data_IF_225604913423
#
_entry.id   IF_225604913423
#
_cell.length_a   1.000
_cell.length_b   1.000
_cell.length_c   1.000
_cell.angle_alpha   90.00
_cell.angle_beta   90.00
_cell.angle_gamma   90.00
#
_symmetry.space_group_name_H-M   'P 1'
#
loop_
_entity.id
_entity.type
_entity.pdbx_description
1 polymer ?
#
# COMPACT_ATOMS: atom_id res chain seq x y z
N UNK A 1 -16.27 2.05 -3.36
CA UNK A 1 -15.24 1.93 -3.29
C UNK A 1 -14.73 2.79 -2.32
N UNK A 2 -13.81 1.82 -1.36
CA UNK A 2 -13.08 3.06 -0.37
C UNK A 2 -12.79 3.70 -0.68
N UNK A 3 -12.99 5.32 -0.39
CA UNK A 3 -12.30 6.69 -0.88
C UNK A 3 -10.84 6.56 -0.36
N UNK A 4 -10.03 7.56 -0.87
CA UNK A 4 -8.94 7.78 0.16
C UNK A 4 -8.98 8.32 1.47
N UNK A 5 -8.46 8.61 2.73
CA UNK A 5 -8.31 9.41 3.64
C UNK A 5 -8.30 11.01 3.51
N UNK A 6 -9.01 11.43 3.85
CA UNK A 6 -9.55 13.12 3.41
C UNK A 6 -8.54 13.73 3.77
N UNK A 7 -7.28 13.64 4.75
CA UNK A 7 -6.46 14.30 5.03
C UNK A 7 -5.40 13.00 5.93
N UNK A 8 -3.99 13.17 5.42
CA UNK A 8 -3.47 12.06 5.79
C UNK A 8 -2.57 12.62 6.77
N UNK A 9 -2.63 11.86 8.44
CA UNK A 9 -1.21 12.36 9.09
C UNK A 9 -0.13 12.85 9.08
N UNK A 10 0.60 13.73 9.89
CA UNK A 10 1.63 13.86 9.87
C UNK A 10 2.86 13.19 9.97
N UNK A 11 2.76 11.49 10.66
CA UNK A 11 3.37 10.78 10.86
C UNK A 11 3.72 9.95 9.45
N UNK A 12 5.36 9.78 8.93
CA UNK A 12 5.90 9.12 7.99
C UNK A 12 4.85 7.58 7.83
N UNK A 13 4.66 7.59 6.70
CA UNK A 13 3.49 5.83 6.81
C UNK A 13 3.00 5.71 5.46
N UNK A 14 2.36 4.14 5.30
CA UNK A 14 1.56 3.94 4.46
C UNK A 14 0.06 4.23 4.38
N UNK A 15 -0.66 4.65 4.53
CA UNK A 15 -1.86 4.79 4.83
C UNK A 15 -3.23 4.37 3.98
N UNK A 16 -4.18 4.05 4.18
CA UNK A 16 -5.26 3.59 3.82
C UNK A 16 -6.42 4.06 4.57
N UNK A 17 -7.76 4.13 4.01
CA UNK A 17 -9.16 4.74 4.39
C UNK A 17 -9.89 3.18 5.00
N UNK A 18 -9.90 3.75 6.60
CA UNK A 18 -10.87 2.44 7.25
C UNK A 18 -12.39 2.89 6.85
N UNK A 19 -12.82 1.97 7.21
CA UNK A 19 -14.74 1.64 6.60
C UNK A 19 -15.60 2.94 7.05
N UNK A 20 -14.88 3.62 8.08
CA UNK A 20 -15.68 5.54 8.65
C UNK A 20 -15.10 6.05 7.60
N UNK A 21 -14.10 5.85 6.46
CA UNK A 21 -13.43 7.06 5.96
C UNK A 21 -11.82 7.70 6.46
N UNK A 22 -11.61 6.92 7.54
CA UNK A 22 -10.92 7.84 8.44
C UNK A 22 -9.13 7.31 7.73
N UNK A 23 -8.12 8.09 8.14
CA UNK A 23 -6.93 7.45 7.85
C UNK A 23 -6.49 6.04 8.84
N UNK A 24 -5.90 5.12 8.13
CA UNK A 24 -5.63 3.81 8.94
C UNK A 24 -3.99 3.88 8.88
N UNK A 25 -3.30 3.93 9.32
CA UNK A 25 -1.98 3.80 9.48
C UNK A 25 -1.68 1.94 8.82
N UNK A 26 -1.19 1.64 8.32
CA UNK A 26 -1.15 -0.06 7.25
C UNK A 26 0.53 -0.39 7.59
N UNK A 27 1.32 0.44 7.42
CA UNK A 27 2.62 0.44 7.75
C UNK A 27 3.39 1.45 7.80
N UNK A 28 4.25 1.47 8.65
CA UNK A 28 5.20 2.48 9.40
C UNK A 28 6.27 2.58 8.15
N UNK A 29 6.73 3.79 8.02
CA UNK A 29 7.62 3.99 6.74
C UNK A 29 9.08 3.97 7.21
N UNK A 30 9.67 3.65 6.99
CA UNK A 30 11.38 3.74 7.73
C UNK A 30 12.02 4.62 6.41
N UNK A 31 13.17 5.46 6.54
CA UNK A 31 13.43 6.59 5.28
C UNK A 31 14.16 5.93 4.91
N UNK A 32 13.46 5.37 3.89
CA UNK A 32 14.44 6.30 2.22
C UNK A 32 14.69 4.78 1.36
N UNK A 33 14.90 3.72 1.85
CA UNK A 33 14.79 2.12 0.90
C UNK A 33 14.08 1.87 0.29
N UNK A 34 12.57 1.79 0.57
CA UNK A 34 11.93 1.25 -0.59
C UNK A 34 10.59 2.43 -0.54
N UNK A 35 9.63 2.26 -1.72
CA UNK A 35 8.43 3.07 -1.65
C UNK A 35 7.07 2.31 -2.18
N UNK A 36 5.89 2.75 -1.90
CA UNK A 36 4.92 2.35 -2.34
C UNK A 36 4.45 1.95 -3.66
N UNK A 37 5.48 2.42 -4.57
CA UNK A 37 5.14 2.72 -6.18
C UNK A 37 5.73 1.21 -6.57
N UNK A 38 6.87 0.97 -6.19
CA UNK A 38 7.56 -0.34 -6.31
C UNK A 38 6.80 -1.32 -6.40
N UNK A 39 6.04 -1.46 -5.53
CA UNK A 39 4.82 -2.54 -5.57
C UNK A 39 4.39 -2.82 -7.48
N UNK A 40 4.11 -1.98 -8.07
CA UNK A 40 4.04 -1.91 -9.50
C UNK A 40 4.81 -2.01 -10.78
N UNK A 41 5.72 -0.91 -9.95
CA UNK A 41 7.05 -0.85 -10.97
C UNK A 41 7.93 -2.71 -10.62
N UNK A 42 8.00 -3.10 -9.53
CA UNK A 42 8.78 -4.62 -9.54
C UNK A 42 8.03 -5.58 -9.56
N UNK A 43 6.71 -5.61 -9.25
CA UNK A 43 5.71 -6.88 -9.60
C UNK A 43 4.73 -6.56 -10.35
N UNK A 44 4.17 -5.39 -11.08
CA UNK A 44 4.00 -4.65 -11.82
C UNK A 44 2.26 -5.09 -11.19
N UNK A 45 2.40 -4.97 -9.88
CA UNK A 45 0.69 -5.30 -9.30
C UNK A 45 0.15 -3.65 -9.37
N UNK A 46 -1.41 -3.48 -9.69
CA UNK A 46 -1.92 -1.98 -9.12
C UNK A 46 -1.79 -1.22 -9.75
N UNK A 47 -2.31 0.15 -9.45
CA UNK A 47 -2.04 0.93 -10.79
C UNK A 47 -1.92 2.52 -9.88
N UNK A 48 -0.93 2.97 -10.50
CA UNK A 48 -0.34 4.38 -9.53
C UNK A 48 -1.15 5.39 -10.30
N UNK A 49 -1.87 6.39 -9.81
CA UNK A 49 -2.60 7.48 -9.56
C UNK A 49 -2.43 8.38 -9.05
N UNK A 50 -3.16 9.59 -9.11
CA UNK A 50 -2.26 10.92 -8.78
C UNK A 50 -3.29 10.91 -7.46
N UNK A 51 -2.32 11.52 -6.11
CA UNK A 51 -2.99 11.95 -4.58
C UNK A 51 -3.79 13.24 -5.12
N UNK A 52 -4.14 13.30 -3.42
CA UNK A 52 -5.10 14.58 -3.52
C UNK A 52 -4.28 16.04 -3.32
N UNK A 53 -2.54 15.85 -2.69
CA UNK A 53 -1.65 16.74 -2.68
C UNK A 53 -0.63 16.39 -4.11
N UNK A 54 0.13 17.64 -4.25
CA UNK A 54 1.37 17.48 -5.34
C UNK A 54 2.06 16.71 -4.41
N UNK A 55 3.01 15.31 -5.50
CA UNK A 55 3.63 14.89 -5.12
C UNK A 55 3.31 13.14 -4.28
N UNK A 56 2.01 13.20 -3.77
CA UNK A 56 1.27 12.19 -3.25
C UNK A 56 0.95 11.27 -4.68
N UNK A 57 1.63 10.08 -4.51
CA UNK A 57 1.31 8.83 -5.46
C UNK A 57 0.09 7.85 -4.06
N UNK A 58 -0.95 7.79 -5.21
CA UNK A 58 -1.90 6.29 -4.84
C UNK A 58 -1.85 5.22 -5.30
N UNK A 59 -1.64 3.97 -4.73
CA UNK A 59 -1.81 2.61 -5.29
C UNK A 59 -2.98 2.21 -4.87
N UNK A 60 -3.80 1.87 -6.08
CA UNK A 60 -4.81 0.66 -6.18
C UNK A 60 -4.86 -0.54 -6.32
N UNK A 61 -5.20 -1.31 -5.60
CA UNK A 61 -4.98 -2.91 -5.70
C UNK A 61 -6.52 -3.23 -6.09
N UNK A 62 -6.33 -4.39 -6.87
CA UNK A 62 -7.70 -4.98 -6.55
C UNK A 62 -7.52 -6.29 -5.66
N UNK A 63 -8.48 -6.81 -5.54
CA UNK A 63 -8.49 -8.02 -4.91
C UNK A 63 -7.94 -9.60 -5.52
N UNK A 64 -8.02 -9.72 -6.74
CA UNK A 64 -6.65 -10.43 -7.76
C UNK A 64 -5.29 -10.02 -7.35
N UNK A 65 -5.03 -8.76 -7.06
CA UNK A 65 -3.52 -8.00 -6.89
C UNK A 65 -3.05 -7.96 -6.05
N UNK A 66 -4.16 -8.19 -4.62
CA UNK A 66 -3.68 -8.20 -3.42
C UNK A 66 -3.26 -9.94 -3.56
N UNK A 67 -3.95 -11.16 -3.86
CA UNK A 67 -3.91 -12.39 -3.63
C UNK A 67 -2.74 -12.53 -4.54
N UNK A 68 -1.65 -11.55 -5.82
CA UNK A 68 -0.77 -11.97 -6.52
C UNK A 68 0.18 -11.42 -5.69
N UNK A 69 0.68 -10.44 -5.05
CA UNK A 69 1.26 -9.74 -3.98
C UNK A 69 1.63 -10.32 -2.83
N UNK A 70 0.58 -11.46 -2.46
CA UNK A 70 1.06 -12.44 -1.49
C UNK A 70 2.13 -13.31 -1.99
N UNK A 71 1.92 -13.86 -3.04
CA UNK A 71 2.79 -14.80 -3.72
C UNK A 71 3.87 -14.35 -4.25
N UNK A 72 3.98 -12.60 -4.63
CA UNK A 72 5.25 -12.46 -4.94
C UNK A 72 5.94 -12.00 -3.92
N UNK A 73 5.72 -11.53 -2.57
CA UNK A 73 6.41 -11.54 -1.41
C UNK A 73 6.52 -11.84 -1.09
N UNK A 74 6.07 -13.33 -1.21
CA UNK A 74 7.06 -14.64 -0.58
C UNK A 74 7.63 -15.33 -1.25
N UNK A 75 7.66 -15.25 -2.57
CA UNK A 75 8.25 -15.35 -3.57
C UNK A 75 10.15 -15.20 -4.09
N UNK A 76 9.94 -13.67 -3.45
CA UNK A 76 10.51 -13.02 -3.87
C UNK A 76 11.49 -12.98 -2.79
N UNK A 77 11.16 -12.42 -1.10
CA UNK A 77 11.20 -12.14 -0.18
C UNK A 77 12.54 -12.27 0.34
N UNK A 78 13.89 -12.88 -0.37
CA UNK A 78 15.05 -12.63 -0.60
C UNK A 78 15.95 -11.99 -1.56
N UNK A 79 14.87 -11.37 -2.80
CA UNK A 79 15.72 -10.44 -3.57
C UNK A 79 15.69 -9.20 -3.31
N UNK A 80 14.57 -8.83 -2.12
CA UNK A 80 14.04 -7.28 -2.14
C UNK A 80 14.70 -6.72 -0.51
N UNK A 81 14.32 -5.47 -0.13
CA UNK A 81 14.87 -5.40 1.28
C UNK A 81 13.66 -5.81 2.16
N UNK A 82 14.18 -6.29 3.42
CA UNK A 82 12.99 -6.80 4.51
C UNK A 82 12.17 -5.68 4.73
N UNK A 83 12.10 -4.50 4.76
CA UNK A 83 11.20 -3.45 4.94
C UNK A 83 10.08 -3.05 3.83
N UNK A 84 10.36 -3.22 2.53
CA UNK A 84 9.85 -3.52 1.33
C UNK A 84 8.99 -4.74 1.75
N UNK A 85 9.36 -6.30 1.77
CA UNK A 85 8.56 -7.24 1.80
C UNK A 85 7.63 -7.02 3.48
N UNK A 86 8.13 -6.62 4.16
CA UNK A 86 7.28 -6.43 4.96
C UNK A 86 6.32 -5.35 4.95
N UNK A 87 6.37 -4.26 4.24
CA UNK A 87 5.08 -3.38 3.80
C UNK A 87 4.59 -3.89 3.14
N UNK A 88 4.44 -5.12 1.70
CA UNK A 88 3.66 -5.77 1.48
C UNK A 88 3.02 -6.83 2.02
N UNK A 89 3.22 -7.13 3.27
CA UNK A 89 2.93 -8.23 3.99
C UNK A 89 1.53 -7.44 4.97
N UNK A 90 2.44 -6.53 5.35
CA UNK A 90 1.04 -5.40 6.21
C UNK A 90 -0.02 -4.92 5.40
N UNK A 91 0.41 -4.89 4.64
CA UNK A 91 -1.11 -4.38 2.83
C UNK A 91 -1.81 -5.77 3.08
N UNK A 92 -0.94 -6.55 3.22
CA UNK A 92 -2.09 -7.86 2.97
C UNK A 92 -2.81 -8.58 3.92
N UNK A 93 -1.93 -8.07 5.30
CA UNK A 93 -2.80 -8.25 6.78
C UNK A 93 -4.39 -7.36 6.90
N UNK A 94 -3.94 -6.12 6.14
CA UNK A 94 -4.98 -4.85 5.91
C UNK A 94 -6.18 -5.42 5.21
N UNK A 95 -5.70 -6.00 3.86
CA UNK A 95 -6.45 -6.39 3.44
C UNK A 95 -7.43 -7.57 3.30
N UNK A 96 -6.87 -8.40 3.97
CA UNK A 96 -7.58 -9.83 4.83
C UNK A 96 -9.10 -9.36 5.41
N UNK A 97 -9.06 -8.35 6.42
CA UNK A 97 -10.03 -7.97 6.56
C UNK A 97 -10.95 -7.18 5.92
N UNK A 98 -10.82 -6.79 4.61
CA UNK A 98 -11.88 -6.17 3.35
C UNK A 98 -11.80 -7.05 1.78
N UNK A 99 -12.04 -8.59 2.49
CA UNK A 99 -12.74 -9.17 1.24
C UNK A 99 -12.94 -8.70 -0.15
N UNK A 100 -12.49 -8.50 -1.25
CA UNK A 100 -13.45 -8.58 -2.56
C UNK A 100 -13.19 -6.98 -2.65
N UNK A 101 -13.13 -6.13 -1.84
CA UNK A 101 -12.94 -4.50 -2.01
C UNK A 101 -11.41 -4.50 -2.97
N UNK A 102 -11.92 -3.29 -3.66
CA UNK A 102 -10.20 -2.75 -4.21
C UNK A 102 -9.60 -1.59 -3.34
N UNK A 103 -8.35 -1.72 -3.18
CA UNK A 103 -8.13 -1.08 -1.69
C UNK A 103 -7.24 0.38 -2.20
N UNK A 104 -7.12 1.25 -1.88
CA UNK A 104 -6.42 2.16 -2.12
C UNK A 104 -5.28 2.71 -1.19
N UNK A 105 -4.20 2.82 -0.98
CA UNK A 105 -3.06 3.09 -0.60
C UNK A 105 -1.93 4.44 -0.70
N UNK A 106 -1.81 5.42 -0.25
CA UNK A 106 -1.08 6.22 -0.22
C UNK A 106 0.12 6.35 0.74
N UNK A 107 1.05 6.66 0.27
CA UNK A 107 2.28 7.14 1.22
C UNK A 107 2.70 8.49 1.30
N UNK A 108 2.80 8.68 2.66
CA UNK A 108 3.25 9.82 3.19
C UNK A 108 4.66 9.95 4.21
N UNK A 109 5.64 11.00 3.23
CA UNK A 109 7.19 11.00 3.35
C UNK A 109 7.53 12.17 3.91
#
# INVERSE_FOLDING_TARGET
MPELPAELPETPGVYAADPRGEPQLVHAFLPADYGLTDIAEHFRLGRVERGARPGHRVLALSPRELRELKVAADAYSFDYEEGFIEMCHDIMRFAAERPGETLRFVAND
#
